data_IF_558843954310
#
_entry.id   IF_558843954310
#
_cell.length_a   1.000
_cell.length_b   1.000
_cell.length_c   1.000
_cell.angle_alpha   90.00
_cell.angle_beta   90.00
_cell.angle_gamma   90.00
#
_symmetry.space_group_name_H-M   'P 1'
#
loop_
_entity.id
_entity.type
_entity.pdbx_description
1 polymer ?
#
# COMPACT_ATOMS: atom_id res chain seq x y z
N UNK A 1 -25.43 -60.03 0.43
CA UNK A 1 -25.79 -58.32 0.44
C UNK A 1 -24.24 -57.83 0.24
N UNK A 2 -24.25 -57.56 -1.12
CA UNK A 2 -22.73 -56.97 -2.13
C UNK A 2 -22.80 -55.25 -2.60
N UNK A 3 -21.43 -55.22 -2.37
CA UNK A 3 -21.57 -53.65 -3.28
C UNK A 3 -20.52 -53.48 -4.27
N UNK A 4 -20.44 -54.67 -5.16
CA UNK A 4 -19.82 -55.38 -6.03
C UNK A 4 -20.47 -54.35 -7.33
N UNK A 5 -19.73 -53.50 -7.86
CA UNK A 5 -19.65 -53.27 -9.56
C UNK A 5 -21.23 -52.21 -9.65
N UNK A 6 -21.13 -51.00 -8.70
CA UNK A 6 -21.52 -50.30 -8.31
C UNK A 6 -21.17 -49.14 -8.36
N UNK A 7 -20.40 -49.12 -9.39
CA UNK A 7 -18.74 -47.81 -9.49
C UNK A 7 -18.90 -46.59 -8.49
N UNK A 8 -18.85 -47.42 -7.50
CA UNK A 8 -18.52 -46.62 -5.92
C UNK A 8 -16.60 -45.93 -6.66
N UNK A 9 -16.58 -45.03 -5.90
CA UNK A 9 -15.28 -44.06 -5.69
C UNK A 9 -14.76 -43.69 -4.74
N UNK A 10 -13.58 -43.74 -4.06
CA UNK A 10 -12.68 -43.15 -3.44
C UNK A 10 -12.45 -44.32 -2.07
N UNK A 11 -12.50 -43.54 -0.53
CA UNK A 11 -11.61 -44.20 0.15
C UNK A 11 -12.65 -44.86 0.97
N UNK A 12 -12.79 -46.38 0.96
CA UNK A 12 -13.76 -47.44 1.98
C UNK A 12 -13.50 -47.05 3.43
N UNK A 13 -14.58 -46.02 4.47
CA UNK A 13 -14.51 -46.21 5.40
C UNK A 13 -13.85 -47.51 6.39
N UNK A 14 -13.21 -47.17 7.11
CA UNK A 14 -12.93 -48.63 7.77
C UNK A 14 -13.92 -49.14 8.18
N UNK A 15 -15.15 -48.68 8.87
CA UNK A 15 -15.98 -48.99 9.08
C UNK A 15 -17.04 -50.17 8.51
N UNK A 16 -17.01 -49.74 7.21
CA UNK A 16 -17.50 -50.42 6.09
C UNK A 16 -16.76 -51.56 5.39
N UNK A 17 -15.61 -51.49 5.55
CA UNK A 17 -14.72 -52.67 5.47
C UNK A 17 -14.63 -53.58 6.51
N UNK A 18 -14.76 -52.92 7.46
CA UNK A 18 -14.77 -54.24 8.46
C UNK A 18 -16.81 -54.93 8.71
N UNK A 19 -17.54 -54.42 8.12
CA UNK A 19 -18.54 -54.66 7.75
C UNK A 19 -19.16 -55.46 6.69
N UNK A 20 -18.47 -55.27 5.76
CA UNK A 20 -18.40 -56.16 4.09
C UNK A 20 -16.92 -56.76 3.82
N UNK A 21 -17.09 -57.99 3.57
CA UNK A 21 -15.75 -58.72 3.35
C UNK A 21 -15.05 -58.29 2.07
N UNK A 22 -13.53 -57.67 1.78
CA UNK A 22 -13.32 -56.83 0.25
C UNK A 22 -13.86 -58.01 -1.01
N UNK A 23 -14.55 -59.10 -0.80
CA UNK A 23 -14.73 -59.41 -2.18
C UNK A 23 -16.53 -58.64 -2.82
N UNK A 24 -16.80 -57.91 -1.45
CA UNK A 24 -18.39 -57.08 -1.86
C UNK A 24 -17.64 -55.36 -2.55
N UNK A 25 -16.64 -55.42 -2.61
CA UNK A 25 -15.92 -54.38 -3.49
C UNK A 25 -15.37 -54.24 -4.74
N UNK A 26 -15.28 -55.65 -5.11
CA UNK A 26 -14.86 -55.87 -6.13
C UNK A 26 -15.61 -55.84 -7.41
N UNK A 27 -14.76 -55.07 -9.03
CA UNK A 27 -15.82 -54.13 -10.14
C UNK A 27 -15.59 -52.58 -9.36
N UNK A 28 -15.17 -52.18 -8.13
CA UNK A 28 -15.37 -50.50 -8.28
C UNK A 28 -14.03 -50.58 -8.11
N UNK A 29 -13.46 -50.15 -9.96
CA UNK A 29 -11.79 -49.50 -9.92
C UNK A 29 -11.46 -48.37 -9.47
N UNK A 30 -12.46 -47.14 -9.38
CA UNK A 30 -12.41 -46.33 -8.30
C UNK A 30 -11.92 -46.12 -6.63
N UNK A 31 -12.19 -47.55 -5.99
CA UNK A 31 -12.44 -47.68 -4.62
C UNK A 31 -11.18 -48.06 -4.04
N UNK A 32 -10.62 -47.60 -2.90
CA UNK A 32 -9.54 -47.67 -2.26
C UNK A 32 -9.45 -48.32 -0.93
N UNK A 33 -8.50 -48.82 0.00
CA UNK A 33 -8.61 -48.79 1.39
C UNK A 33 -9.43 -50.02 1.77
N UNK A 34 -10.26 -50.95 1.31
CA UNK A 34 -10.78 -52.20 1.74
C UNK A 34 -10.23 -53.37 1.18
N UNK A 35 -9.07 -53.54 1.32
CA UNK A 35 -8.35 -54.89 1.39
C UNK A 35 -6.81 -54.41 1.14
N UNK A 36 -5.72 -55.29 1.79
CA UNK A 36 -4.28 -54.78 2.01
C UNK A 36 -3.53 -54.61 0.86
N UNK A 37 -4.37 -55.06 -0.29
CA UNK A 37 -3.60 -54.98 -1.83
C UNK A 37 -4.18 -54.11 -2.31
N UNK A 38 -5.50 -53.48 -2.16
CA UNK A 38 -6.35 -52.13 -2.69
C UNK A 38 -5.61 -50.93 -1.98
N UNK A 39 -4.82 -50.74 -1.37
CA UNK A 39 -4.38 -48.95 -0.15
C UNK A 39 -4.98 -48.35 -1.09
N UNK A 40 -5.27 -47.09 -0.52
CA UNK A 40 -4.84 -45.91 -1.56
C UNK A 40 -3.64 -45.35 -1.67
N UNK A 41 -3.38 -44.83 -2.53
CA UNK A 41 -2.26 -44.51 -2.55
C UNK A 41 -2.64 -42.60 -2.10
N UNK A 42 -2.05 -42.38 -0.99
CA UNK A 42 -1.84 -40.98 -0.51
C UNK A 42 -1.42 -40.12 -2.02
N UNK A 43 -2.10 -39.12 -2.36
CA UNK A 43 -1.08 -38.43 -3.51
C UNK A 43 0.10 -38.52 -2.67
N UNK A 44 1.23 -38.94 -3.74
CA UNK A 44 2.85 -37.88 -3.03
C UNK A 44 2.77 -36.58 -3.59
N UNK A 45 3.30 -35.60 -2.80
CA UNK A 45 3.47 -34.55 -3.58
C UNK A 45 3.42 -34.04 -4.61
N UNK A 46 2.66 -33.47 -5.92
CA UNK A 46 2.78 -33.56 -7.18
C UNK A 46 3.87 -32.41 -7.70
N UNK A 47 5.21 -32.81 -8.20
CA UNK A 47 5.86 -31.92 -8.52
C UNK A 47 5.49 -30.77 -9.01
N UNK A 48 4.39 -29.95 -9.31
CA UNK A 48 3.81 -29.16 -10.64
C UNK A 48 3.48 -28.32 -9.54
N UNK A 49 2.39 -28.57 -8.46
CA UNK A 49 1.79 -27.50 -7.33
C UNK A 49 2.98 -26.80 -6.35
N UNK A 50 3.75 -27.45 -6.02
CA UNK A 50 5.09 -26.26 -5.33
C UNK A 50 5.19 -25.23 -6.00
N UNK A 51 5.31 -25.11 -7.51
CA UNK A 51 5.88 -24.45 -8.06
C UNK A 51 5.02 -23.60 -8.51
N UNK A 52 3.96 -23.05 -8.38
CA UNK A 52 3.09 -22.58 -8.73
C UNK A 52 2.54 -21.62 -7.03
N UNK A 53 2.84 -22.25 -6.21
CA UNK A 53 2.81 -22.00 -4.58
C UNK A 53 4.45 -20.79 -4.47
N UNK A 54 5.09 -21.42 -5.12
CA UNK A 54 6.31 -20.08 -5.00
C UNK A 54 6.26 -19.17 -5.97
N UNK A 55 6.27 -19.11 -7.04
CA UNK A 55 5.61 -17.91 -7.51
C UNK A 55 4.52 -17.51 -7.74
N UNK A 56 3.82 -17.63 -6.78
CA UNK A 56 2.61 -16.91 -6.20
C UNK A 56 3.22 -16.18 -5.48
N UNK A 57 4.07 -16.57 -3.94
CA UNK A 57 4.68 -15.98 -3.04
C UNK A 57 5.41 -14.98 -3.39
N UNK A 58 6.64 -15.63 -4.15
CA UNK A 58 7.35 -14.26 -4.94
C UNK A 58 6.38 -13.06 -5.73
N UNK A 59 5.72 -13.32 -6.27
CA UNK A 59 4.90 -12.41 -6.96
C UNK A 59 4.44 -11.26 -5.87
N UNK A 60 3.77 -12.32 -4.53
CA UNK A 60 3.11 -11.72 -3.39
C UNK A 60 4.23 -10.49 -2.47
N UNK A 61 5.25 -10.95 -2.40
CA UNK A 61 6.21 -10.73 -1.81
C UNK A 61 7.20 -9.20 -2.34
N UNK A 62 7.29 -9.34 -3.86
CA UNK A 62 7.65 -8.23 -4.86
C UNK A 62 6.27 -7.00 -4.91
N UNK A 63 5.03 -7.27 -4.71
CA UNK A 63 4.23 -6.45 -4.61
C UNK A 63 4.26 -6.02 -3.34
N UNK A 64 4.76 -6.71 -1.99
CA UNK A 64 4.47 -6.78 -0.80
C UNK A 64 5.86 -5.08 -0.98
N UNK A 65 7.03 -5.97 -1.31
CA UNK A 65 8.09 -4.99 -1.20
C UNK A 65 8.12 -3.05 -2.03
N UNK A 66 7.66 -3.37 -3.12
CA UNK A 66 6.70 -1.97 -3.52
C UNK A 66 5.82 -1.30 -2.90
N UNK A 67 5.23 -2.25 -2.27
CA UNK A 67 3.78 -1.09 -1.66
C UNK A 67 4.27 -1.08 0.00
N UNK A 68 5.65 -1.27 0.51
CA UNK A 68 6.17 -1.23 1.34
C UNK A 68 7.13 0.17 0.89
N UNK A 69 8.00 0.43 0.04
CA UNK A 69 8.93 1.22 -0.75
C UNK A 69 7.86 2.41 -1.29
N UNK A 70 7.13 2.01 -1.18
CA UNK A 70 5.86 3.05 -1.80
C UNK A 70 5.39 3.80 -0.53
N UNK A 71 5.21 3.09 0.94
CA UNK A 71 4.51 3.52 2.08
C UNK A 71 5.89 4.23 3.08
N UNK A 72 6.71 3.67 2.62
CA UNK A 72 8.28 4.67 3.35
C UNK A 72 8.95 5.43 2.97
N UNK A 73 7.24 6.53 2.76
CA UNK A 73 7.16 8.00 2.52
C UNK A 73 6.23 8.75 3.53
N UNK A 74 6.23 7.76 4.40
CA UNK A 74 5.19 7.83 5.98
C UNK A 74 5.68 6.89 6.82
N UNK A 75 5.67 7.46 7.80
CA UNK A 75 6.07 6.60 9.33
C UNK A 75 7.60 7.01 9.85
N UNK A 76 8.15 7.78 9.95
CA UNK A 76 9.05 8.49 11.22
C UNK A 76 8.29 9.15 12.61
N UNK A 77 8.28 8.17 13.87
CA UNK A 77 7.79 8.00 15.17
C UNK A 77 6.48 8.70 15.32
N UNK A 78 5.86 7.94 16.24
CA UNK A 78 4.73 8.17 17.37
C UNK A 78 5.23 8.54 18.70
N UNK A 79 5.04 10.21 19.07
CA UNK A 79 5.33 10.45 20.30
C UNK A 79 5.13 11.70 21.06
N UNK A 80 4.16 11.41 21.66
CA UNK A 80 3.20 12.40 22.88
C UNK A 80 3.48 13.92 22.80
N UNK A 81 1.83 13.97 22.28
CA UNK A 81 0.82 15.08 23.11
C UNK A 81 1.94 16.73 23.16
N UNK A 82 1.36 17.64 22.35
CA UNK A 82 0.10 18.73 23.20
C UNK A 82 -0.53 19.31 22.18
N UNK A 83 -1.72 19.74 22.20
CA UNK A 83 -1.98 20.70 20.77
C UNK A 83 -2.44 21.75 21.82
N UNK A 84 -1.47 22.82 21.08
CA UNK A 84 -1.88 24.25 20.98
C UNK A 84 -1.79 25.27 19.94
N UNK A 85 -3.31 25.35 19.81
CA UNK A 85 -3.76 26.16 19.22
C UNK A 85 -2.99 27.91 19.26
N UNK A 86 -2.20 28.29 18.56
CA UNK A 86 -2.22 29.44 18.53
C UNK A 86 -2.15 30.19 17.22
N UNK A 87 -3.10 31.07 16.91
CA UNK A 87 -3.51 31.83 17.45
C UNK A 87 -3.13 33.67 17.08
N UNK A 88 -3.55 34.30 15.99
CA UNK A 88 -2.83 35.01 15.39
C UNK A 88 -2.42 36.34 16.00
N UNK A 89 -1.80 36.99 16.52
CA UNK A 89 -1.72 38.27 16.72
C UNK A 89 -0.14 39.01 16.28
N UNK A 90 -0.50 40.31 15.70
CA UNK A 90 0.47 41.02 15.57
C UNK A 90 -0.48 42.55 15.16
N UNK A 91 -0.78 42.91 16.16
CA UNK A 91 -1.57 44.42 15.99
C UNK A 91 -0.81 45.72 15.98
N UNK A 92 -0.81 46.68 15.35
CA UNK A 92 -1.12 48.56 15.28
C UNK A 92 1.09 48.35 14.92
N UNK A 93 0.70 49.61 13.95
CA UNK A 93 1.80 50.70 13.96
C UNK A 93 1.53 51.21 12.43
N UNK A 94 0.92 52.41 12.82
CA UNK A 94 0.14 53.88 11.92
C UNK A 94 1.18 54.57 11.67
N UNK A 95 1.18 55.25 10.35
CA UNK A 95 2.06 56.01 9.70
C UNK A 95 1.74 56.46 8.39
N UNK A 96 1.02 57.83 7.80
CA UNK A 96 0.59 58.15 6.56
C UNK A 96 1.84 58.78 6.00
N UNK A 97 1.63 59.21 4.53
CA UNK A 97 2.60 59.93 3.78
C UNK A 97 2.49 61.12 3.67
N UNK A 98 3.20 61.96 2.57
CA UNK A 98 3.37 61.36 1.43
C UNK A 98 4.47 61.69 0.64
N UNK A 99 5.40 61.99 -0.64
CA UNK A 99 5.01 61.63 -2.05
C UNK A 99 6.05 60.54 -2.71
N UNK A 100 6.04 60.22 -3.85
CA UNK A 100 4.78 59.36 -4.51
C UNK A 100 5.28 59.03 -6.12
N UNK A 101 4.65 58.01 -6.55
CA UNK A 101 4.52 58.21 -7.72
C UNK A 101 5.01 56.32 -8.27
N UNK A 102 4.24 55.77 -8.09
CA UNK A 102 3.51 54.25 -9.12
C UNK A 102 2.55 54.12 -9.16
N UNK A 103 1.95 53.56 -9.80
CA UNK A 103 0.14 52.93 -9.77
C UNK A 103 0.31 51.23 -9.49
N UNK A 104 -0.20 51.15 -8.48
CA UNK A 104 -0.87 49.53 -7.72
C UNK A 104 -1.93 49.13 -8.33
N UNK A 105 -1.91 47.99 -8.78
CA UNK A 105 -3.24 47.22 -8.69
C UNK A 105 -2.91 45.83 -8.77
N UNK A 106 -2.56 44.84 -7.21
CA UNK A 106 -2.51 45.13 -5.53
C UNK A 106 -2.67 43.68 -5.32
N UNK A 107 -2.06 43.68 -3.86
CA UNK A 107 -2.02 42.30 -3.69
C UNK A 107 -0.82 42.06 -2.87
N UNK A 108 -0.20 42.66 -1.65
CA UNK A 108 0.86 42.26 -0.76
C UNK A 108 0.81 40.73 -0.35
N UNK A 109 1.58 40.03 -0.71
CA UNK A 109 2.25 38.72 -0.25
C UNK A 109 2.62 37.49 -0.56
N UNK A 110 2.71 37.95 -2.49
CA UNK A 110 2.98 37.07 -3.61
C UNK A 110 4.81 37.09 -3.42
N UNK A 111 5.43 35.88 -2.97
CA UNK A 111 6.71 35.84 -3.39
C UNK A 111 7.30 35.16 -4.96
N UNK A 112 7.91 35.97 -5.41
CA UNK A 112 8.30 35.74 -6.93
C UNK A 112 8.70 34.25 -6.87
N UNK A 113 7.82 33.49 -7.80
CA UNK A 113 8.24 32.39 -8.04
C UNK A 113 9.03 32.14 -9.76
N UNK A 114 10.03 31.59 -9.74
CA UNK A 114 10.28 30.88 -11.49
C UNK A 114 10.15 30.07 -11.90
N UNK A 115 9.42 29.98 -12.78
CA UNK A 115 9.09 28.51 -13.88
C UNK A 115 10.18 27.98 -14.19
N UNK A 116 11.00 27.12 -14.19
CA UNK A 116 11.83 26.00 -15.36
C UNK A 116 10.80 25.11 -16.03
N UNK A 117 11.18 25.18 -17.30
CA UNK A 117 9.86 24.67 -18.55
C UNK A 117 9.68 23.45 -18.17
N UNK A 118 8.33 23.20 -18.68
CA UNK A 118 7.54 21.99 -18.41
C UNK A 118 6.50 21.98 -18.06
N UNK A 119 5.88 21.05 -18.64
CA UNK A 119 3.74 20.87 -18.39
C UNK A 119 3.22 21.45 -17.22
N UNK A 120 3.78 21.74 -16.07
CA UNK A 120 3.40 21.43 -14.26
C UNK A 120 3.15 23.13 -14.70
N UNK A 121 2.81 24.12 -14.83
CA UNK A 121 2.61 25.19 -14.00
C UNK A 121 1.66 25.59 -12.69
N UNK A 122 2.71 25.65 -12.08
CA UNK A 122 2.28 26.21 -10.23
C UNK A 122 1.94 27.82 -10.22
N UNK A 123 0.91 27.95 -9.89
CA UNK A 123 0.83 29.30 -8.81
C UNK A 123 1.43 29.61 -8.05
N UNK A 124 1.57 30.36 -7.66
CA UNK A 124 1.50 30.75 -6.37
C UNK A 124 0.53 30.35 -4.77
N UNK A 125 -1.04 30.77 -5.20
CA UNK A 125 -2.43 30.31 -4.60
C UNK A 125 -2.37 28.72 -4.93
N UNK A 126 -1.92 28.49 -5.76
CA UNK A 126 -1.95 26.85 -5.30
C UNK A 126 -1.12 26.18 -4.56
N UNK A 127 0.04 26.63 -4.26
CA UNK A 127 0.77 26.23 -3.29
C UNK A 127 0.73 27.04 -1.91
N UNK A 128 -0.52 27.81 -1.60
CA UNK A 128 -0.64 28.39 -1.07
C UNK A 128 -2.09 27.78 0.00
N UNK A 129 -2.96 27.25 -0.75
CA UNK A 129 -3.82 25.99 -0.41
C UNK A 129 -3.57 24.57 -0.25
N UNK A 130 -2.29 24.11 -1.01
CA UNK A 130 -1.68 23.14 -1.54
C UNK A 130 -1.27 22.46 0.80
N UNK A 131 -1.80 21.22 0.42
CA UNK A 131 -1.87 20.71 2.08
C UNK A 131 -0.34 19.88 2.15
N UNK A 132 0.47 20.32 3.15
CA UNK A 132 2.03 20.57 3.07
C UNK A 132 2.16 19.47 4.22
N UNK A 133 2.69 18.57 4.28
CA UNK A 133 3.36 17.16 4.60
C UNK A 133 4.70 17.42 5.06
N UNK A 134 5.52 16.91 6.11
CA UNK A 134 6.62 17.46 6.38
C UNK A 134 7.66 15.96 6.29
N UNK A 135 8.52 15.97 4.86
CA UNK A 135 8.87 14.95 4.69
C UNK A 135 10.55 14.81 5.18
N UNK A 136 11.12 15.64 5.90
CA UNK A 136 12.56 15.57 6.88
C UNK A 136 13.04 16.83 6.63
N UNK A 137 13.87 16.81 7.74
CA UNK A 137 14.75 18.28 8.05
C UNK A 137 16.47 18.18 7.85
N UNK A 138 16.88 18.54 7.32
CA UNK A 138 18.50 18.77 6.51
C UNK A 138 19.27 20.07 6.92
N UNK A 139 20.24 20.02 7.17
CA UNK A 139 21.00 21.23 7.57
C UNK A 139 20.66 22.25 6.89
N UNK A 140 20.45 22.56 5.30
CA UNK A 140 19.87 23.54 4.56
C UNK A 140 18.74 23.48 4.76
N UNK A 141 18.15 22.89 5.55
CA UNK A 141 16.18 23.38 5.39
C UNK A 141 15.48 22.66 5.74
N UNK A 142 14.09 22.69 5.63
CA UNK A 142 12.99 21.54 5.95
C UNK A 142 12.55 21.02 4.61
N UNK A 143 12.54 19.49 4.18
CA UNK A 143 11.77 19.14 3.16
C UNK A 143 10.19 18.77 3.25
N UNK A 144 9.39 19.47 2.04
CA UNK A 144 8.15 19.19 2.40
C UNK A 144 7.12 18.20 1.51
N UNK A 145 6.12 17.84 1.33
CA UNK A 145 5.53 17.18 0.19
C UNK A 145 4.65 18.12 0.51
N UNK A 146 4.07 18.41 -1.05
CA UNK A 146 2.77 19.68 -1.07
C UNK A 146 1.95 18.44 -2.18
N UNK A 147 0.79 18.55 -1.90
CA UNK A 147 -0.45 17.95 -2.27
C UNK A 147 -1.59 19.51 -2.82
N UNK A 148 -1.46 19.37 -4.12
CA UNK A 148 -2.38 20.52 -4.75
C UNK A 148 -3.94 19.49 -4.88
N UNK A 149 -4.55 20.29 -5.12
CA UNK A 149 -6.17 20.12 -5.05
C UNK A 149 -6.61 19.10 -6.19
N UNK A 150 -5.54 18.86 -7.05
CA UNK A 150 -6.27 18.35 -8.29
C UNK A 150 -5.18 16.77 -8.03
N UNK A 151 -4.95 16.17 -6.79
CA UNK A 151 -3.72 15.24 -6.01
C UNK A 151 -2.93 14.70 -6.70
N UNK A 152 -2.06 16.16 -7.59
CA UNK A 152 -0.77 16.15 -7.93
C UNK A 152 0.13 16.65 -6.49
N UNK A 153 1.54 15.90 -6.61
CA UNK A 153 1.84 16.21 -5.52
C UNK A 153 3.83 16.81 -5.98
N UNK A 154 4.06 17.58 -5.24
CA UNK A 154 5.35 18.73 -5.84
C UNK A 154 6.62 18.78 -4.35
N UNK A 155 7.55 18.42 -4.70
CA UNK A 155 8.42 18.47 -3.50
C UNK A 155 9.19 19.53 -3.49
N UNK A 156 8.93 20.49 -2.13
CA UNK A 156 9.17 21.88 -2.04
C UNK A 156 10.16 21.83 -0.76
N UNK A 157 11.41 22.86 -1.03
CA UNK A 157 12.84 22.64 -0.09
C UNK A 157 12.78 24.14 0.89
N UNK A 158 12.03 24.19 2.02
CA UNK A 158 12.24 25.17 2.58
C UNK A 158 13.59 25.56 2.81
N UNK A 159 14.21 26.54 2.33
CA UNK A 159 15.73 26.53 2.70
C UNK A 159 15.80 27.63 4.12
N UNK A 160 16.87 27.22 4.90
CA UNK A 160 16.93 27.96 6.16
C UNK A 160 18.16 29.29 5.78
N UNK A 161 17.66 30.16 6.20
CA UNK A 161 18.40 31.70 5.82
C UNK A 161 19.67 31.83 6.44
N UNK A 162 21.11 31.91 5.53
CA UNK A 162 21.87 31.97 6.18
C UNK A 162 22.32 32.95 6.95
N UNK A 163 23.05 33.29 7.94
CA UNK A 163 23.57 34.64 8.63
C UNK A 163 24.99 34.66 9.05
#
# INVERSE_FOLDING_TARGET
MSLQHNNLSGPVPTLLARKFNSSSFVGSVQLCGYSPSTQCSSPAPSEGEGVLLVVLIIVCCILLFYLFRKRKTSNDEEGHVTAISAAASARTGKGVPPIGGEVEVGGDAGGKLVHFDGPLTFTADNLLWATAEIMGKSTYGTMYKATLEDCSQAAVKRLKKNH
#
